data_IF_736588593937
#
_entry.id   IF_736588593937
#
_cell.length_a   1.000
_cell.length_b   1.000
_cell.length_c   1.000
_cell.angle_alpha   90.00
_cell.angle_beta   90.00
_cell.angle_gamma   90.00
#
_symmetry.space_group_name_H-M   'P 1'
#
loop_
_entity.id
_entity.type
_entity.pdbx_description
1 polymer ?
#
# COMPACT_ATOMS: atom_id res chain seq x y z
N UNK A 1 -23.68 40.85 61.97
CA UNK A 1 -22.91 39.32 60.88
C UNK A 1 -23.81 38.00 61.35
N UNK A 2 -24.60 37.61 60.29
CA UNK A 2 -25.17 36.55 59.84
C UNK A 2 -24.84 36.08 58.36
N UNK A 3 -24.58 34.97 58.28
CA UNK A 3 -24.51 34.71 56.09
C UNK A 3 -25.59 34.06 55.68
N UNK A 4 -25.75 34.50 54.45
CA UNK A 4 -26.60 33.73 53.37
C UNK A 4 -26.18 33.51 52.41
N UNK A 5 -25.81 31.80 52.33
CA UNK A 5 -25.09 31.55 50.93
C UNK A 5 -26.07 31.65 49.42
N UNK A 6 -25.91 31.41 48.60
CA UNK A 6 -25.76 31.09 47.58
C UNK A 6 -24.81 30.75 46.20
N UNK A 7 -25.10 29.67 45.96
CA UNK A 7 -24.07 29.23 44.65
C UNK A 7 -24.88 29.50 43.70
N UNK A 8 -24.54 29.41 42.74
CA UNK A 8 -24.93 29.23 40.83
C UNK A 8 -23.82 28.46 40.21
N UNK A 9 -24.20 27.12 40.06
CA UNK A 9 -22.89 26.55 39.34
C UNK A 9 -23.07 26.50 37.92
N UNK A 10 -21.86 27.45 37.52
CA UNK A 10 -21.81 27.33 35.83
C UNK A 10 -21.63 26.04 35.17
N UNK A 11 -22.34 25.66 34.57
CA UNK A 11 -22.40 24.74 33.90
C UNK A 11 -20.74 23.88 33.03
N UNK A 12 -20.35 23.14 33.12
CA UNK A 12 -19.37 22.59 32.79
C UNK A 12 -20.08 22.48 30.81
N UNK A 13 -19.61 23.41 30.60
CA UNK A 13 -19.79 23.58 28.59
C UNK A 13 -18.13 23.31 28.64
N UNK A 14 -17.98 21.31 28.40
CA UNK A 14 -16.95 20.81 27.65
C UNK A 14 -17.01 21.11 26.46
N UNK A 15 -16.57 22.02 25.62
CA UNK A 15 -15.86 22.34 24.45
C UNK A 15 -15.45 20.74 24.00
N UNK A 16 -15.35 20.19 22.70
CA UNK A 16 -14.72 19.14 22.39
C UNK A 16 -13.18 19.92 22.22
N UNK A 17 -12.59 19.11 23.20
CA UNK A 17 -11.07 19.23 22.98
C UNK A 17 -10.25 19.24 21.33
N UNK A 18 -10.04 20.41 20.13
CA UNK A 18 -9.52 20.34 19.02
C UNK A 18 -8.06 19.53 18.43
N UNK A 19 -7.71 18.20 19.50
CA UNK A 19 -7.12 17.29 19.66
C UNK A 19 -7.44 16.14 18.99
N UNK A 20 -8.42 16.17 18.67
CA UNK A 20 -9.02 14.45 17.90
C UNK A 20 -8.01 14.91 16.55
N UNK A 21 -6.76 15.00 16.35
CA UNK A 21 -6.49 14.48 15.35
C UNK A 21 -6.34 13.11 15.25
N UNK A 22 -6.75 13.01 13.94
CA UNK A 22 -6.78 11.79 13.21
C UNK A 22 -6.08 11.40 12.41
N UNK A 23 -5.46 10.18 14.29
CA UNK A 23 -4.05 9.85 14.19
C UNK A 23 -3.90 8.88 13.07
N UNK A 24 -3.67 8.56 11.82
CA UNK A 24 -3.54 7.20 11.17
C UNK A 24 -2.09 6.08 11.57
N UNK A 25 -2.91 4.94 11.99
CA UNK A 25 -2.07 4.46 12.46
C UNK A 25 -2.58 2.91 11.50
N UNK A 26 -1.23 2.37 10.45
CA UNK A 26 -1.11 0.89 10.07
C UNK A 26 -1.39 0.13 10.76
N UNK A 27 -1.01 -0.53 12.24
CA UNK A 27 -1.24 -1.42 12.68
C UNK A 27 -2.39 -1.20 13.34
N UNK A 28 -3.31 -0.27 13.34
CA UNK A 28 -4.50 -0.60 13.40
C UNK A 28 -5.44 -1.04 12.67
N UNK A 29 -6.35 -2.08 12.66
CA UNK A 29 -7.55 -3.31 12.13
C UNK A 29 -7.84 -2.12 11.24
N UNK A 30 -8.58 -1.20 11.81
CA UNK A 30 -9.60 -0.48 11.04
C UNK A 30 -9.02 0.87 10.50
N UNK A 31 -7.95 0.79 10.45
CA UNK A 31 -7.29 1.93 9.26
C UNK A 31 -6.93 1.68 7.79
N UNK A 32 -7.20 2.86 7.35
CA UNK A 32 -7.74 2.90 5.74
C UNK A 32 -6.08 2.96 5.13
N UNK A 33 -4.34 3.81 6.25
CA UNK A 33 -3.27 2.94 5.93
C UNK A 33 -2.89 1.63 5.85
N UNK A 34 -3.46 0.91 6.67
CA UNK A 34 -3.33 -0.73 7.08
C UNK A 34 -4.03 -1.43 5.51
N UNK A 35 -5.35 -1.01 5.03
CA UNK A 35 -5.37 -1.62 4.51
C UNK A 35 -5.30 -1.43 2.53
N UNK A 36 -4.20 -0.33 2.37
CA UNK A 36 -3.58 0.27 1.73
C UNK A 36 -2.16 -0.57 2.06
N UNK A 37 -1.42 -0.36 2.62
CA UNK A 37 -0.53 -1.36 2.86
C UNK A 37 -0.63 -2.73 2.22
N UNK A 38 -1.55 -3.60 2.76
CA UNK A 38 -1.92 -4.67 2.25
C UNK A 38 -2.04 -5.01 0.29
N UNK A 39 -2.82 -4.00 0.20
CA UNK A 39 -2.61 -3.72 -1.10
C UNK A 39 -1.70 -3.73 -2.31
N UNK A 40 -0.66 -2.50 -1.57
CA UNK A 40 0.34 -2.06 -1.74
C UNK A 40 1.39 -3.24 -2.03
N UNK A 41 1.54 -3.82 -0.84
CA UNK A 41 2.27 -4.73 -0.22
C UNK A 41 2.47 -6.12 -0.82
N UNK A 42 0.73 -6.75 -0.96
CA UNK A 42 0.73 -7.86 -1.89
C UNK A 42 1.19 -7.98 -3.20
N UNK A 43 1.13 -9.66 -2.99
CA UNK A 43 2.19 -10.42 -4.10
C UNK A 43 1.92 -9.80 -5.91
N UNK A 44 0.82 -9.07 -5.93
CA UNK A 44 0.92 -8.48 -7.31
C UNK A 44 0.66 -6.88 -7.42
N UNK A 45 0.68 -6.29 -6.43
CA UNK A 45 0.63 -4.90 -5.90
C UNK A 45 2.10 -4.27 -6.16
N UNK A 46 2.93 -4.96 -5.49
CA UNK A 46 4.01 -4.51 -5.08
C UNK A 46 5.30 -4.61 -6.70
N UNK A 47 4.81 -5.97 -7.48
CA UNK A 47 5.33 -6.30 -8.15
C UNK A 47 4.86 -5.08 -10.04
N UNK A 48 3.39 -4.88 -9.58
CA UNK A 48 2.96 -3.92 -10.62
C UNK A 48 3.24 -2.78 -10.67
N UNK A 49 3.56 -1.79 -9.21
CA UNK A 49 4.04 -0.56 -9.00
C UNK A 49 5.78 -0.78 -9.37
N UNK A 50 6.56 -2.01 -9.41
CA UNK A 50 7.60 -2.03 -9.57
C UNK A 50 8.01 -1.60 -10.67
N UNK A 51 7.11 -2.64 -11.97
CA UNK A 51 7.04 -2.91 -13.19
C UNK A 51 6.90 -1.52 -13.71
N UNK A 52 5.90 -0.45 -12.60
CA UNK A 52 5.20 0.80 -13.66
C UNK A 52 6.44 1.79 -13.34
N UNK A 53 7.04 1.49 -12.08
CA UNK A 53 8.36 2.58 -12.17
C UNK A 53 9.45 2.51 -12.79
N UNK A 54 9.37 1.77 -13.78
CA UNK A 54 10.36 1.87 -15.19
C UNK A 54 9.87 2.78 -16.89
N UNK A 55 8.32 2.86 -16.30
CA UNK A 55 7.63 3.63 -17.13
C UNK A 55 6.57 3.23 -17.28
N UNK A 56 5.57 3.81 -17.96
CA UNK A 56 4.31 3.69 -18.50
C UNK A 56 4.13 2.53 -19.08
N UNK A 57 3.48 1.40 -19.27
CA UNK A 57 3.19 -0.20 -19.99
C UNK A 57 1.57 -0.05 -20.20
N UNK A 58 1.40 -1.01 -20.89
CA UNK A 58 -0.50 -1.11 -21.47
C UNK A 58 -0.07 -2.61 -20.61
N UNK A 59 -1.44 -3.12 -20.26
CA UNK A 59 -1.89 -4.12 -19.86
C UNK A 59 -1.13 -5.31 -19.55
N UNK A 60 -0.97 -6.27 -21.34
CA UNK A 60 -0.43 -6.82 -21.90
C UNK A 60 0.94 -6.78 -21.43
N UNK A 61 1.64 -5.63 -21.88
CA UNK A 61 2.80 -5.70 -21.32
C UNK A 61 3.47 -5.85 -19.83
N UNK A 62 2.50 -5.38 -19.30
CA UNK A 62 2.61 -5.48 -17.20
C UNK A 62 2.58 -6.75 -16.89
N UNK A 63 1.69 -7.27 -17.84
CA UNK A 63 1.00 -9.11 -17.13
C UNK A 63 2.10 -10.12 -17.95
N UNK A 64 3.13 -9.56 -18.73
CA UNK A 64 4.77 -9.91 -19.13
C UNK A 64 5.58 -9.78 -18.03
N UNK A 65 5.61 -8.72 -17.44
CA UNK A 65 6.93 -8.34 -17.11
C UNK A 65 6.32 -8.61 -15.40
N UNK A 66 5.21 -9.03 -14.86
CA UNK A 66 4.61 -9.52 -14.11
C UNK A 66 4.48 -10.89 -13.97
N UNK A 67 5.74 -12.17 -14.24
CA UNK A 67 5.40 -13.18 -14.67
C UNK A 67 4.49 -14.21 -13.44
N UNK A 68 3.80 -14.77 -14.31
CA UNK A 68 3.21 -15.54 -12.78
C UNK A 68 1.46 -15.02 -13.23
N UNK A 69 1.21 -13.89 -12.95
CA UNK A 69 -0.38 -13.21 -12.47
C UNK A 69 -0.75 -14.06 -13.87
N UNK A 70 -1.69 -13.97 -13.34
CA UNK A 70 -3.36 -14.23 -14.11
C UNK A 70 -4.15 -12.76 -14.70
N UNK A 71 -4.59 -12.75 -15.76
CA UNK A 71 -5.51 -11.64 -16.16
C UNK A 71 -6.80 -11.22 -15.66
N UNK A 72 -7.21 -11.81 -15.08
CA UNK A 72 -8.09 -12.17 -14.01
C UNK A 72 -7.48 -10.80 -12.36
N UNK A 73 -6.51 -11.56 -12.00
CA UNK A 73 -5.84 -11.06 -11.02
C UNK A 73 -5.06 -9.90 -11.04
N UNK A 74 -3.94 -9.29 -12.21
CA UNK A 74 -3.98 -8.39 -12.37
C UNK A 74 -5.07 -7.29 -12.89
N UNK A 75 -5.84 -7.39 -13.47
CA UNK A 75 -6.99 -6.45 -13.34
C UNK A 75 -7.90 -6.25 -12.11
N UNK A 76 -7.99 -7.31 -11.36
CA UNK A 76 -7.45 -6.54 -10.03
C UNK A 76 -6.91 -6.00 -9.41
N UNK A 77 -6.04 -6.31 -9.25
CA UNK A 77 -5.02 -5.73 -8.72
C UNK A 77 -4.82 -3.95 -9.18
N UNK A 78 -4.75 -4.09 -10.43
CA UNK A 78 -4.74 -2.43 -11.11
C UNK A 78 -5.71 -1.41 -10.99
N UNK A 79 -7.42 -2.28 -11.02
CA UNK A 79 -8.42 -1.39 -9.97
C UNK A 79 -8.09 -1.14 -8.88
N UNK A 80 -7.44 -2.14 -8.39
CA UNK A 80 -7.52 -1.42 -6.66
C UNK A 80 -6.60 -0.52 -6.20
N UNK A 81 -4.73 -0.85 -6.95
CA UNK A 81 -4.15 0.34 -7.20
C UNK A 81 -4.81 1.86 -7.65
N UNK A 82 -5.62 1.52 -8.82
CA UNK A 82 -6.24 3.02 -9.31
C UNK A 82 -6.78 3.54 -8.33
N UNK A 83 -8.06 2.54 -7.85
CA UNK A 83 -9.11 3.89 -6.85
C UNK A 83 -8.05 4.15 -5.28
N UNK A 84 -7.04 3.36 -5.53
CA UNK A 84 -6.06 4.08 -3.64
C UNK A 84 -5.25 5.14 -4.22
N UNK A 85 -5.59 5.93 -5.46
CA UNK A 85 -4.71 6.68 -6.33
C UNK A 85 -3.00 6.40 -6.78
N UNK A 86 -2.94 5.22 -6.15
CA UNK A 86 -1.64 4.46 -6.60
C UNK A 86 -1.24 4.71 -8.40
N UNK A 87 -2.14 4.17 -8.89
CA UNK A 87 -2.04 4.15 -10.47
C UNK A 87 -3.44 4.92 -11.17
N UNK A 88 -2.89 5.79 -12.47
CA UNK A 88 -3.76 6.43 -13.51
C UNK A 88 -4.10 5.27 -14.67
N UNK A 89 -5.10 5.58 -15.02
CA UNK A 89 -5.34 4.65 -16.87
C UNK A 89 -6.10 5.36 -17.57
N UNK A 90 -5.03 5.31 -18.50
CA UNK A 90 -5.59 6.58 -19.96
C UNK A 90 -5.84 5.67 -20.78
N UNK A 91 -6.93 6.17 -21.59
CA UNK A 91 -7.33 5.73 -22.88
C UNK A 91 -6.57 6.39 -23.88
N UNK A 92 -5.73 5.91 -24.63
CA UNK A 92 -5.12 6.64 -25.77
C UNK A 92 -6.23 6.09 -26.98
N UNK A 93 -6.37 7.52 -27.58
CA UNK A 93 -7.52 7.39 -28.70
C UNK A 93 -6.28 7.59 -29.73
N UNK A 94 -6.08 6.59 -29.98
CA UNK A 94 -5.25 5.94 -31.49
C UNK A 94 -6.55 4.71 -32.27
N UNK A 95 -6.04 4.46 -33.50
CA UNK A 95 -6.51 3.60 -34.03
C UNK A 95 -5.98 2.15 -34.24
N UNK A 96 -6.05 0.93 -33.62
CA UNK A 96 -7.02 0.45 -32.51
C UNK A 96 -6.78 1.72 -31.14
N UNK A 97 -7.94 2.06 -30.28
CA UNK A 97 -7.77 2.34 -28.94
C UNK A 97 -6.49 1.41 -28.35
N UNK A 98 -5.84 2.41 -27.19
CA UNK A 98 -5.51 1.24 -26.43
C UNK A 98 -5.72 2.33 -24.86
N UNK A 99 -4.84 0.97 -23.78
CA UNK A 99 -5.10 1.52 -22.87
C UNK A 99 -3.98 1.50 -22.01
N UNK A 100 -3.35 2.69 -21.50
CA UNK A 100 -1.77 2.62 -20.31
C UNK A 100 -2.08 3.35 -19.54
N UNK A 101 -1.02 2.41 -18.51
CA UNK A 101 -1.31 2.45 -16.90
C UNK A 101 0.15 3.28 -16.30
N UNK A 102 -0.12 4.02 -15.61
CA UNK A 102 1.71 5.56 -14.77
C UNK A 102 1.12 5.00 -13.51
N UNK A 103 1.98 5.81 -13.02
CA UNK A 103 1.98 5.84 -11.68
C UNK A 103 1.67 7.14 -11.68
N UNK A 104 0.88 7.46 -10.55
CA UNK A 104 0.46 8.97 -10.02
C UNK A 104 1.48 9.45 -9.23
N UNK A 105 1.64 10.38 -9.03
CA UNK A 105 3.08 11.16 -8.44
C UNK A 105 3.08 10.73 -6.65
N UNK A 106 1.84 9.88 -6.12
CA UNK A 106 1.97 8.93 -5.28
C UNK A 106 2.64 7.54 -4.84
N UNK A 107 1.83 7.40 -6.74
CA UNK A 107 2.62 5.38 -6.69
C UNK A 107 3.95 5.96 -7.36
N UNK A 108 4.67 6.66 -7.12
CA UNK A 108 6.13 7.00 -7.68
C UNK A 108 6.53 6.89 -6.32
N UNK A 109 6.43 7.87 -5.47
CA UNK A 109 7.04 7.65 -4.28
C UNK A 109 7.20 6.39 -3.30
N UNK A 110 5.79 5.59 -3.43
CA UNK A 110 5.68 4.61 -3.07
C UNK A 110 6.71 3.26 -3.24
N UNK A 111 6.96 3.28 -5.18
CA UNK A 111 7.27 2.40 -6.11
C UNK A 111 8.85 2.73 -5.49
N UNK A 112 9.48 3.87 -5.77
CA UNK A 112 10.87 4.09 -4.92
C UNK A 112 11.26 3.91 -3.54
N UNK A 113 10.45 3.32 -2.53
CA UNK A 113 10.21 2.87 -1.43
C UNK A 113 10.85 1.18 -1.60
N UNK A 114 9.78 0.86 -2.47
CA UNK A 114 9.74 -0.72 -2.86
C UNK A 114 10.40 -1.45 -3.40
N UNK A 115 11.34 -0.20 -4.27
CA UNK A 115 12.14 -0.92 -5.25
C UNK A 115 13.59 -0.71 -4.50
N UNK A 116 13.72 -0.37 -3.05
CA UNK A 116 15.00 -0.38 -2.62
C UNK A 116 14.98 -1.47 -1.60
N UNK A 117 13.49 -1.53 -1.09
CA UNK A 117 13.55 -3.22 -0.67
C UNK A 117 13.47 -3.94 -1.11
N UNK A 118 13.06 -4.19 -2.51
CA UNK A 118 13.25 -5.20 -3.75
C UNK A 118 15.19 -5.50 -3.80
N UNK A 119 15.50 -4.93 -4.40
CA UNK A 119 17.09 -4.44 -4.34
C UNK A 119 18.17 -4.18 -3.15
N UNK A 120 17.47 -4.71 -2.24
CA UNK A 120 17.88 -5.66 -1.11
C UNK A 120 17.64 -7.21 -1.18
N UNK A 121 16.76 -7.25 -0.88
CA UNK A 121 16.48 -8.65 -1.10
C UNK A 121 16.80 -9.65 -2.29
N UNK A 122 17.29 -8.66 -3.54
CA UNK A 122 18.04 -9.29 -4.80
C UNK A 122 19.47 -9.36 -4.07
N UNK A 123 19.85 -8.89 -3.29
CA UNK A 123 21.12 -9.11 -3.03
C UNK A 123 21.34 -9.72 -1.30
N UNK A 124 20.07 -9.98 -0.78
CA UNK A 124 20.23 -10.81 -0.26
C UNK A 124 19.99 -12.41 -0.32
N UNK A 125 19.64 -13.16 -1.62
CA UNK A 125 19.25 -14.01 -1.59
C UNK A 125 20.14 -15.44 -1.35
N UNK A 126 20.99 -15.18 -1.38
CA UNK A 126 22.12 -16.36 -0.60
C UNK A 126 22.02 -16.46 0.87
N UNK A 127 22.09 -15.02 1.48
CA UNK A 127 21.30 -15.11 2.94
C UNK A 127 19.94 -15.88 3.25
N UNK A 128 19.08 -15.57 2.34
CA UNK A 128 17.69 -16.18 2.77
C UNK A 128 17.80 -17.48 2.07
N UNK A 129 18.51 -18.23 1.34
CA UNK A 129 18.47 -19.52 0.74
C UNK A 129 19.18 -20.31 2.08
N UNK A 130 19.95 -19.95 2.61
CA UNK A 130 20.80 -20.62 3.87
C UNK A 130 19.77 -20.19 4.83
N UNK A 131 19.05 -19.50 5.22
CA UNK A 131 18.30 -19.32 6.49
C UNK A 131 17.57 -20.29 6.18
N UNK A 132 16.61 -20.54 4.70
CA UNK A 132 15.63 -21.74 4.61
C UNK A 132 15.99 -23.30 4.86
N UNK A 133 17.87 -23.59 4.41
CA UNK A 133 17.83 -24.72 4.18
C UNK A 133 18.42 -25.02 5.55
N UNK A 134 18.81 -24.60 6.28
CA UNK A 134 18.90 -24.51 8.11
C UNK A 134 17.93 -24.32 8.28
N UNK A 135 16.55 -24.35 8.23
CA UNK A 135 14.94 -24.55 8.52
C UNK A 135 14.64 -25.66 8.37
N UNK A 136 14.61 -26.00 7.34
CA UNK A 136 14.32 -27.45 6.89
C UNK A 136 15.02 -28.55 7.03
N UNK A 137 16.32 -28.61 7.56
CA UNK A 137 17.25 -29.71 8.26
C UNK A 137 16.77 -29.76 9.68
N UNK A 138 16.54 -28.58 10.40
CA UNK A 138 15.86 -28.96 11.52
C UNK A 138 14.56 -29.29 11.73
N UNK A 139 13.59 -29.10 10.49
CA UNK A 139 12.19 -29.59 10.49
C UNK A 139 12.35 -31.50 10.11
N UNK A 140 13.47 -31.78 9.60
CA UNK A 140 13.17 -33.04 8.94
C UNK A 140 14.07 -34.17 10.43
N UNK A 141 14.47 -33.65 11.30
CA UNK A 141 15.51 -34.05 12.31
C UNK A 141 14.60 -34.32 13.87
N UNK A 142 13.40 -33.38 14.09
CA UNK A 142 12.54 -33.71 14.95
C UNK A 142 11.31 -34.45 14.50
#
# INVERSE_FOLDING_TARGET
MVTVTAGLSAGSETSPDPTDELISDVFARDCLSRATLEDVAGKWGILALLALGEGELRFNALRRRVQGVSEKMLSQTLQTLERDGMLSRDVITTIPPRVQYSLTPLGERVAQQLRGLAELLEGSVDEVGAARAAYDARALTG
#
